data_IF_994211150159
#
_entry.id   IF_994211150159
#
_cell.length_a   1.000
_cell.length_b   1.000
_cell.length_c   1.000
_cell.angle_alpha   90.00
_cell.angle_beta   90.00
_cell.angle_gamma   90.00
#
_symmetry.space_group_name_H-M   'P 1'
#
loop_
_entity.id
_entity.type
_entity.pdbx_description
1 polymer ?
#
# COMPACT_ATOMS: atom_id res chain seq x y z
N UNK A 1 31.64 -47.09 -102.34
CA UNK A 1 30.28 -46.50 -102.37
C UNK A 1 30.48 -45.93 -100.90
N UNK A 2 29.87 -45.13 -100.45
CA UNK A 2 29.40 -43.75 -100.18
C UNK A 2 28.02 -44.02 -99.38
N UNK A 3 27.55 -43.42 -98.39
CA UNK A 3 26.27 -42.67 -98.16
C UNK A 3 26.63 -42.26 -96.58
N UNK A 4 27.14 -40.96 -96.90
CA UNK A 4 26.50 -39.91 -95.75
C UNK A 4 24.85 -40.07 -95.48
N UNK A 5 25.08 -39.82 -93.77
CA UNK A 5 23.54 -39.64 -93.27
C UNK A 5 24.30 -38.31 -92.41
N UNK A 6 24.01 -37.09 -92.74
CA UNK A 6 23.40 -36.05 -91.52
C UNK A 6 22.46 -35.56 -91.09
N UNK A 7 22.75 -36.61 -89.81
CA UNK A 7 21.16 -35.89 -89.40
C UNK A 7 21.18 -34.95 -88.67
N UNK A 8 19.86 -34.22 -87.87
CA UNK A 8 19.75 -32.82 -87.64
C UNK A 8 19.75 -32.73 -86.41
N UNK A 9 21.15 -32.18 -85.66
CA UNK A 9 21.19 -31.51 -84.64
C UNK A 9 20.65 -30.14 -83.93
N UNK A 10 19.84 -29.97 -84.62
CA UNK A 10 19.17 -28.32 -84.62
C UNK A 10 17.50 -29.00 -84.12
N UNK A 11 17.13 -29.68 -84.33
CA UNK A 11 15.70 -30.02 -83.36
C UNK A 11 15.64 -30.50 -81.80
N UNK A 12 17.17 -30.70 -81.36
CA UNK A 12 17.55 -30.50 -79.96
C UNK A 12 17.48 -29.28 -79.10
N UNK A 13 18.25 -28.29 -79.52
CA UNK A 13 18.60 -27.49 -79.05
C UNK A 13 17.06 -26.72 -78.83
N UNK A 14 16.23 -26.18 -79.76
CA UNK A 14 14.62 -25.63 -79.55
C UNK A 14 14.12 -26.38 -78.31
N UNK A 15 13.92 -27.68 -78.04
CA UNK A 15 13.25 -28.46 -76.72
C UNK A 15 13.99 -28.10 -75.67
N UNK A 16 15.49 -28.00 -75.52
CA UNK A 16 15.77 -27.33 -74.45
C UNK A 16 16.14 -26.04 -73.78
N UNK A 17 15.79 -25.06 -75.05
CA UNK A 17 15.39 -23.77 -74.69
C UNK A 17 14.12 -23.66 -73.83
N UNK A 18 13.02 -24.28 -74.52
CA UNK A 18 11.34 -23.93 -74.40
C UNK A 18 11.45 -24.47 -72.25
N UNK A 19 12.07 -25.94 -72.44
CA UNK A 19 12.04 -26.52 -71.06
C UNK A 19 12.78 -25.65 -69.94
N UNK A 20 13.96 -24.89 -70.49
CA UNK A 20 14.75 -23.57 -69.45
C UNK A 20 13.40 -22.43 -69.03
N UNK A 21 12.72 -22.68 -70.30
CA UNK A 21 11.76 -20.97 -70.07
C UNK A 21 10.71 -21.70 -69.25
N UNK A 22 10.55 -22.95 -69.60
CA UNK A 22 9.10 -23.38 -68.88
C UNK A 22 9.22 -23.61 -67.41
N UNK A 23 11.11 -23.78 -66.87
CA UNK A 23 11.71 -24.06 -65.76
C UNK A 23 11.16 -22.79 -65.28
N UNK A 24 11.64 -21.64 -65.89
CA UNK A 24 12.17 -20.05 -65.16
C UNK A 24 10.42 -19.81 -64.66
N UNK A 25 9.58 -19.54 -65.61
CA UNK A 25 8.24 -19.74 -65.36
C UNK A 25 7.58 -20.56 -64.18
N UNK A 26 7.91 -21.52 -64.16
CA UNK A 26 7.70 -22.11 -62.51
C UNK A 26 8.30 -21.79 -61.52
N UNK A 27 9.80 -21.67 -61.48
CA UNK A 27 10.37 -20.81 -60.77
C UNK A 27 9.85 -19.85 -60.41
N UNK A 28 9.62 -18.59 -61.25
CA UNK A 28 8.90 -17.59 -61.19
C UNK A 28 7.33 -17.26 -60.14
N UNK A 29 6.86 -18.47 -60.92
CA UNK A 29 5.82 -18.50 -59.78
C UNK A 29 5.57 -19.02 -58.38
N UNK A 30 6.69 -20.08 -58.48
CA UNK A 30 6.96 -20.83 -56.84
C UNK A 30 7.43 -19.38 -56.01
N UNK A 31 8.61 -18.61 -56.83
CA UNK A 31 9.11 -17.52 -55.68
C UNK A 31 7.49 -16.63 -55.54
N UNK A 32 6.79 -16.44 -55.99
CA UNK A 32 5.95 -15.47 -55.89
C UNK A 32 4.68 -15.95 -55.09
N UNK A 33 4.54 -17.46 -55.01
CA UNK A 33 3.74 -17.73 -53.69
C UNK A 33 4.57 -18.17 -52.43
N UNK A 34 5.80 -18.16 -52.48
CA UNK A 34 6.90 -18.26 -51.35
C UNK A 34 6.35 -16.73 -50.95
N UNK A 35 7.00 -15.34 -51.57
CA UNK A 35 6.51 -14.45 -51.09
C UNK A 35 4.83 -13.82 -50.23
N UNK A 36 4.23 -14.31 -51.01
CA UNK A 36 2.96 -14.72 -50.87
C UNK A 36 2.45 -15.40 -49.12
N UNK A 37 3.12 -16.47 -48.98
CA UNK A 37 3.16 -17.45 -47.78
C UNK A 37 3.63 -16.14 -46.89
N UNK A 38 5.00 -15.84 -46.98
CA UNK A 38 5.65 -15.42 -46.30
C UNK A 38 5.00 -14.13 -45.46
N UNK A 39 4.11 -13.09 -46.69
CA UNK A 39 3.52 -11.92 -46.17
C UNK A 39 2.22 -12.32 -45.73
N UNK A 40 1.53 -13.94 -45.78
CA UNK A 40 0.18 -14.23 -45.24
C UNK A 40 0.86 -14.63 -43.39
N UNK A 41 1.97 -15.09 -43.32
CA UNK A 41 2.65 -15.35 -42.19
C UNK A 41 2.73 -14.20 -41.06
N UNK A 42 3.29 -13.09 -41.82
CA UNK A 42 3.89 -12.13 -41.57
C UNK A 42 2.23 -11.67 -40.56
N UNK A 43 1.01 -11.41 -41.60
CA UNK A 43 -0.39 -11.21 -41.36
C UNK A 43 -0.65 -12.18 -39.63
N UNK A 44 -0.53 -12.75 -39.99
CA UNK A 44 -0.47 -14.17 -38.98
C UNK A 44 -0.29 -14.05 -37.58
N UNK A 45 0.73 -13.39 -37.30
CA UNK A 45 1.98 -13.57 -36.72
C UNK A 45 1.71 -11.80 -36.10
N UNK A 46 1.59 -10.57 -36.83
CA UNK A 46 0.81 -9.24 -36.77
C UNK A 46 -0.07 -9.65 -35.48
N UNK A 47 -1.62 -10.75 -36.42
CA UNK A 47 -2.52 -10.73 -35.60
C UNK A 47 -2.70 -11.56 -34.45
N UNK A 48 -1.70 -12.45 -34.35
CA UNK A 48 -1.49 -13.20 -33.24
C UNK A 48 -1.11 -12.50 -31.92
N UNK A 49 -0.06 -11.12 -32.28
CA UNK A 49 0.75 -10.77 -31.52
C UNK A 49 -0.54 -9.75 -30.50
N UNK A 50 -1.46 -9.05 -31.97
CA UNK A 50 -2.75 -8.67 -31.39
C UNK A 50 -3.55 -9.15 -30.45
N UNK A 51 -3.81 -10.42 -30.67
CA UNK A 51 -4.76 -11.15 -30.19
C UNK A 51 -3.82 -11.37 -28.38
N UNK A 52 -3.01 -11.78 -28.69
CA UNK A 52 -1.86 -11.47 -27.22
C UNK A 52 -1.96 -10.78 -26.41
N UNK A 53 -1.86 -9.32 -26.82
CA UNK A 53 -2.12 -8.20 -26.12
C UNK A 53 -3.49 -8.55 -25.53
N UNK A 54 -4.69 -8.56 -26.68
CA UNK A 54 -5.76 -8.04 -26.28
C UNK A 54 -5.85 -9.39 -25.18
N UNK A 55 -5.63 -10.55 -25.22
CA UNK A 55 -5.97 -11.17 -24.26
C UNK A 55 -5.25 -11.30 -23.06
N UNK A 56 -4.11 -10.41 -23.04
CA UNK A 56 -2.92 -9.75 -22.13
C UNK A 56 -3.69 -9.13 -20.99
N UNK A 57 -4.42 -8.11 -22.60
CA UNK A 57 -5.28 -6.74 -21.34
C UNK A 57 -6.08 -7.02 -21.06
N UNK A 58 -7.13 -8.24 -21.61
CA UNK A 58 -8.47 -8.81 -21.31
C UNK A 58 -8.07 -9.50 -19.84
N UNK A 59 -7.00 -10.33 -19.52
CA UNK A 59 -6.77 -10.83 -18.26
C UNK A 59 -5.99 -9.73 -17.24
N UNK A 60 -5.27 -8.56 -17.65
CA UNK A 60 -5.15 -7.53 -16.46
C UNK A 60 -6.31 -7.15 -16.29
N UNK A 61 -7.19 -6.56 -17.36
CA UNK A 61 -8.61 -5.86 -16.91
C UNK A 61 -9.76 -6.92 -15.94
N UNK A 62 -9.66 -8.20 -16.44
CA UNK A 62 -10.23 -9.43 -15.69
C UNK A 62 -9.03 -9.48 -14.29
N UNK A 63 -8.31 -9.00 -14.02
CA UNK A 63 -7.43 -9.47 -12.57
C UNK A 63 -7.32 -7.85 -12.20
N UNK A 64 -7.78 -6.69 -12.66
CA UNK A 64 -8.17 -5.58 -12.36
C UNK A 64 -9.32 -5.38 -11.61
N UNK A 65 -9.64 -4.83 -10.22
CA UNK A 65 -10.78 -4.57 -9.92
C UNK A 65 -11.95 -3.28 -11.24
N UNK A 66 -13.11 -3.80 -11.15
CA UNK A 66 -14.18 -3.18 -12.04
C UNK A 66 -13.42 -1.82 -12.34
N UNK A 67 -13.26 -1.30 -13.40
CA UNK A 67 -12.53 0.20 -13.53
C UNK A 67 -13.93 1.59 -12.95
N UNK A 68 -13.14 1.80 -11.73
CA UNK A 68 -14.14 2.59 -10.96
C UNK A 68 -14.40 3.72 -12.15
N UNK A 69 -15.28 3.66 -11.83
CA UNK A 69 -16.49 5.19 -12.91
C UNK A 69 -15.29 6.34 -12.25
N UNK A 70 -15.05 7.18 -13.51
CA UNK A 70 -14.22 8.21 -13.26
C UNK A 70 -14.81 8.89 -12.26
N UNK A 71 -14.00 9.49 -11.26
CA UNK A 71 -14.50 10.46 -10.29
C UNK A 71 -15.34 11.53 -10.91
N UNK A 72 -16.23 12.30 -10.29
CA UNK A 72 -16.90 13.62 -10.57
C UNK A 72 -15.64 14.58 -10.66
N UNK A 73 -15.74 15.52 -11.73
CA UNK A 73 -14.67 16.61 -11.75
C UNK A 73 -15.41 17.63 -12.12
N UNK A 74 -15.31 18.68 -11.21
CA UNK A 74 -15.65 20.49 -11.50
C UNK A 74 -14.48 21.30 -11.95
N UNK A 75 -14.45 22.61 -11.89
CA UNK A 75 -13.53 23.15 -12.11
C UNK A 75 -13.47 24.66 -10.52
N UNK A 76 -12.70 24.70 -10.21
CA UNK A 76 -12.99 25.75 -8.83
C UNK A 76 -12.32 26.95 -9.08
N UNK A 77 -11.33 26.60 -9.71
CA UNK A 77 -11.39 28.59 -10.92
C UNK A 77 -10.74 27.68 -12.51
N UNK A 78 -10.21 28.87 -13.41
CA UNK A 78 -10.07 28.72 -14.28
C UNK A 78 -8.41 28.17 -14.62
N UNK A 79 -8.44 26.91 -15.14
CA UNK A 79 -7.70 25.73 -15.16
C UNK A 79 -7.50 25.05 -14.01
N UNK A 80 -7.79 24.84 -12.86
CA UNK A 80 -7.76 24.23 -11.50
C UNK A 80 -9.05 23.29 -12.05
N UNK A 81 -9.28 22.03 -11.89
CA UNK A 81 -9.85 20.70 -11.71
C UNK A 81 -9.36 19.92 -10.42
N UNK A 82 -10.87 20.13 -10.07
CA UNK A 82 -11.32 19.59 -8.65
C UNK A 82 -11.99 17.92 -9.07
N UNK A 83 -11.61 16.75 -8.36
CA UNK A 83 -12.10 15.53 -8.46
C UNK A 83 -12.32 15.35 -6.93
N UNK A 84 -13.13 14.55 -7.10
CA UNK A 84 -14.17 13.99 -5.27
C UNK A 84 -14.29 12.83 -5.55
N UNK A 85 -14.12 11.82 -4.46
CA UNK A 85 -13.55 10.65 -4.53
C UNK A 85 -13.98 9.97 -3.37
N UNK A 86 -14.74 8.68 -2.60
CA UNK A 86 -14.58 7.83 -1.63
C UNK A 86 -15.54 6.87 -1.68
N UNK A 87 -15.41 6.75 -0.47
CA UNK A 87 -16.65 5.33 -0.23
C UNK A 87 -17.43 5.52 0.79
N UNK A 88 -18.68 5.16 1.23
CA UNK A 88 -19.83 5.03 2.48
C UNK A 88 -19.02 3.62 3.01
N UNK A 89 -18.60 3.55 4.09
CA UNK A 89 -18.55 1.92 5.04
C UNK A 89 -19.61 1.64 6.05
N UNK A 90 -20.32 0.36 6.33
CA UNK A 90 -20.50 -0.47 7.09
C UNK A 90 -20.34 -2.00 7.90
N UNK A 91 -19.90 -1.78 8.66
CA UNK A 91 -19.58 -2.70 9.15
C UNK A 91 -19.80 -3.32 10.26
N UNK A 92 -21.00 -4.00 10.14
CA UNK A 92 -20.87 -5.06 11.66
C UNK A 92 -19.87 -6.07 12.03
N UNK A 93 -19.79 -5.98 13.42
CA UNK A 93 -18.57 -6.35 14.19
C UNK A 93 -19.30 -7.59 15.38
N UNK A 94 -18.85 -8.43 16.02
CA UNK A 94 -18.45 -9.66 16.90
C UNK A 94 -17.13 -9.47 17.56
N UNK A 95 -17.16 -9.18 18.50
CA UNK A 95 -15.61 -9.95 19.20
C UNK A 95 -15.69 -10.42 20.62
N UNK A 96 -15.01 -11.30 21.20
CA UNK A 96 -15.52 -11.75 22.78
C UNK A 96 -14.47 -11.05 23.84
N UNK A 97 -13.74 -9.77 23.11
CA UNK A 97 -12.91 -9.35 24.35
C UNK A 97 -12.56 -7.68 23.53
N UNK A 98 -12.39 -7.21 24.52
CA UNK A 98 -11.71 -5.69 24.02
C UNK A 98 -10.30 -6.06 23.20
N UNK A 99 -10.58 -4.53 22.36
CA UNK A 99 -9.04 -4.85 21.89
C UNK A 99 -8.31 -3.12 22.09
N UNK A 100 -7.13 -3.30 21.76
CA UNK A 100 -6.50 -1.73 21.84
C UNK A 100 -6.98 -0.85 20.94
N UNK A 101 -6.85 0.09 21.12
CA UNK A 101 -7.28 1.46 19.90
C UNK A 101 -9.12 1.37 20.00
N UNK A 102 -9.83 0.46 20.08
CA UNK A 102 -11.44 0.23 20.26
C UNK A 102 -11.51 -0.96 19.36
N UNK A 103 -13.14 -1.01 19.84
CA UNK A 103 -13.53 -2.26 19.02
C UNK A 103 -14.26 -1.88 17.85
N UNK A 104 -14.50 -2.78 16.81
CA UNK A 104 -14.98 -3.21 15.55
C UNK A 104 -13.58 -2.41 14.51
N UNK A 105 -13.94 -1.93 13.29
CA UNK A 105 -13.10 -0.90 12.07
C UNK A 105 -11.64 -0.52 13.14
N UNK A 106 -11.29 -0.23 14.21
CA UNK A 106 -10.23 -0.07 14.76
C UNK A 106 -9.09 -0.73 15.87
N UNK A 107 -9.81 -2.34 15.97
CA UNK A 107 -9.22 -3.31 16.80
C UNK A 107 -8.07 -3.50 16.16
N UNK A 108 -6.79 -3.62 17.29
CA UNK A 108 -5.73 -3.79 16.73
C UNK A 108 -5.42 -5.46 17.06
N UNK A 109 -5.21 -5.36 19.18
CA UNK A 109 -4.72 -6.37 19.39
C UNK A 109 -5.60 -6.70 20.46
N UNK A 110 -5.54 -7.89 21.75
CA UNK A 110 -6.66 -7.70 22.78
C UNK A 110 -5.63 -6.78 23.31
N UNK A 111 -6.65 -6.04 24.86
CA UNK A 111 -6.16 -5.96 25.80
C UNK A 111 -5.95 -6.16 27.00
N UNK A 112 -4.47 -6.49 26.94
CA UNK A 112 -4.02 -7.57 27.94
C UNK A 112 -4.76 -7.57 29.27
N UNK A 113 -4.65 -8.39 29.79
CA UNK A 113 -5.85 -9.31 30.86
C UNK A 113 -7.37 -8.63 31.14
N UNK A 114 -7.64 -8.43 29.65
CA UNK A 114 -9.47 -8.42 29.34
C UNK A 114 -9.80 -9.18 29.64
N UNK A 115 -10.90 -9.37 30.34
CA UNK A 115 -12.07 -10.04 30.55
C UNK A 115 -12.61 -11.01 29.21
N UNK A 116 -13.34 -12.13 28.90
CA UNK A 116 -13.75 -12.93 27.90
C UNK A 116 -15.22 -11.87 27.85
N UNK A 117 -15.87 -11.57 26.79
CA UNK A 117 -17.20 -11.37 26.62
C UNK A 117 -17.91 -11.32 25.34
N UNK A 118 -18.68 -10.92 25.26
CA UNK A 118 -18.90 -11.15 23.47
C UNK A 118 -19.45 -9.21 23.72
N UNK A 119 -18.89 -8.72 21.95
CA UNK A 119 -18.93 -7.29 21.98
C UNK A 119 -19.17 -7.23 20.63
N UNK A 120 -20.45 -6.63 20.52
CA UNK A 120 -21.13 -6.69 19.02
C UNK A 120 -21.76 -5.16 18.81
N UNK A 121 -21.78 -4.73 17.66
CA UNK A 121 -21.76 -3.31 17.19
C UNK A 121 -22.13 -2.73 15.43
N UNK A 122 -22.17 -1.97 15.18
CA UNK A 122 -22.21 -1.48 13.84
C UNK A 122 -21.02 0.23 13.67
N UNK A 123 -20.50 -0.24 13.02
CA UNK A 123 -19.43 0.92 12.60
C UNK A 123 -19.39 1.54 11.31
N UNK A 124 -19.34 2.85 11.37
CA UNK A 124 -19.31 3.44 9.85
C UNK A 124 -18.59 4.95 10.02
N UNK A 125 -17.37 4.49 10.52
CA UNK A 125 -16.70 5.61 10.44
C UNK A 125 -15.42 5.73 9.57
N UNK A 126 -15.15 4.59 8.95
CA UNK A 126 -14.30 4.17 7.99
C UNK A 126 -14.89 4.87 6.99
N UNK A 127 -16.20 5.41 6.85
CA UNK A 127 -16.54 6.15 5.84
C UNK A 127 -15.55 7.41 5.30
N UNK A 128 -15.10 7.39 4.17
CA UNK A 128 -14.15 8.51 3.75
C UNK A 128 -14.69 9.04 2.46
N UNK A 129 -13.78 10.48 2.60
CA UNK A 129 -13.87 10.94 1.18
C UNK A 129 -12.75 12.10 0.84
N UNK A 130 -12.31 12.43 -0.38
CA UNK A 130 -11.01 13.22 -0.33
C UNK A 130 -11.38 14.04 -1.67
N UNK A 131 -10.86 14.78 -1.74
CA UNK A 131 -10.40 15.98 -3.19
C UNK A 131 -8.82 15.85 -3.26
N UNK A 132 -8.81 15.27 -4.83
CA UNK A 132 -7.90 15.80 -5.34
C UNK A 132 -7.79 17.01 -6.32
N UNK A 133 -7.03 18.05 -6.31
CA UNK A 133 -6.93 19.38 -6.85
C UNK A 133 -5.67 19.51 -8.14
N UNK A 134 -5.77 19.64 -8.81
CA UNK A 134 -4.92 19.43 -10.44
C UNK A 134 -4.86 20.99 -10.93
N UNK A 135 -4.08 21.01 -11.69
CA UNK A 135 -3.82 22.32 -13.20
C UNK A 135 -3.52 23.21 -12.65
N UNK A 136 -3.07 23.55 -11.66
CA UNK A 136 -2.10 25.18 -11.11
C UNK A 136 -1.23 24.49 -12.13
N UNK A 137 -0.53 25.75 -12.34
CA UNK A 137 1.26 25.96 -12.71
C UNK A 137 1.65 26.56 -11.83
N UNK A 138 2.70 25.94 -11.14
CA UNK A 138 3.62 27.14 -10.62
C UNK A 138 4.73 27.54 -11.41
N UNK A 139 5.42 26.71 -12.39
CA UNK A 139 6.26 27.35 -13.56
C UNK A 139 5.81 26.96 -14.35
N UNK A 140 6.87 27.27 -15.37
CA UNK A 140 6.84 26.20 -16.90
C UNK A 140 6.93 24.83 -16.67
N UNK A 141 7.47 24.22 -15.73
CA UNK A 141 8.19 23.32 -15.74
C UNK A 141 7.30 22.51 -14.49
N UNK A 142 6.97 22.86 -13.83
CA UNK A 142 6.18 22.81 -12.20
C UNK A 142 4.60 23.09 -12.94
N UNK A 143 4.02 21.75 -12.30
CA UNK A 143 2.61 21.80 -12.26
C UNK A 143 2.12 21.77 -10.54
N UNK A 144 0.82 22.56 -10.11
CA UNK A 144 0.79 22.14 -8.95
C UNK A 144 -0.82 21.47 -8.31
N UNK A 145 -0.98 20.83 -7.35
CA UNK A 145 -2.07 20.22 -7.25
C UNK A 145 -2.27 20.06 -5.35
N UNK A 146 -3.23 19.08 -5.02
CA UNK A 146 -3.52 18.81 -3.41
C UNK A 146 -4.14 18.05 -3.73
N UNK A 147 -4.30 17.64 -1.93
CA UNK A 147 -4.88 16.39 -1.69
C UNK A 147 -5.82 16.93 -0.38
N UNK A 148 -6.93 16.52 -0.27
CA UNK A 148 -7.82 16.62 1.42
C UNK A 148 -7.99 15.70 1.37
N UNK A 149 -8.12 14.29 2.45
CA UNK A 149 -8.74 13.18 2.97
C UNK A 149 -9.48 13.63 3.94
N UNK A 150 -10.17 12.83 4.61
CA UNK A 150 -11.44 12.77 5.92
C UNK A 150 -11.89 11.69 5.95
N UNK A 151 -12.41 11.07 7.12
CA UNK A 151 -12.54 9.87 7.57
C UNK A 151 -13.85 10.41 9.07
N UNK A 152 -14.65 9.18 9.45
CA UNK A 152 -14.97 10.10 10.89
C UNK A 152 -14.83 9.29 12.18
N UNK A 153 -13.59 9.03 12.54
CA UNK A 153 -12.70 8.58 13.74
C UNK A 153 -12.11 9.88 14.59
N UNK A 154 -12.63 11.30 14.10
CA UNK A 154 -12.40 12.31 15.01
C UNK A 154 -13.09 12.14 16.07
N UNK A 155 -13.75 11.00 17.08
CA UNK A 155 -14.64 11.03 18.28
C UNK A 155 -15.54 10.96 18.07
N UNK A 156 -16.57 11.53 18.95
CA UNK A 156 -18.09 11.52 19.00
C UNK A 156 -18.47 12.88 19.35
N UNK A 157 -19.28 13.63 19.07
CA UNK A 157 -19.61 14.75 19.45
C UNK A 157 -20.70 14.51 20.88
N UNK A 158 -20.40 15.28 21.70
CA UNK A 158 -21.34 15.33 22.94
C UNK A 158 -20.74 14.17 23.96
N UNK A 159 -21.35 14.10 24.89
CA UNK A 159 -21.76 12.84 25.59
C UNK A 159 -22.90 11.99 26.14
N UNK A 160 -23.29 11.45 25.99
CA UNK A 160 -24.27 10.11 26.93
C UNK A 160 -24.85 9.77 25.89
N UNK A 161 -26.13 8.98 25.52
CA UNK A 161 -26.82 7.88 24.90
C UNK A 161 -26.80 7.74 23.47
N UNK A 162 -27.02 9.12 22.84
CA UNK A 162 -26.88 9.18 21.26
C UNK A 162 -25.70 9.50 20.97
N UNK A 163 -24.12 9.97 21.77
CA UNK A 163 -23.15 10.34 21.28
C UNK A 163 -22.55 9.40 20.23
N UNK A 164 -22.67 8.51 20.77
CA UNK A 164 -22.30 7.56 19.31
C UNK A 164 -22.69 7.46 18.19
N UNK A 165 -23.61 7.65 17.65
CA UNK A 165 -24.36 7.84 16.43
C UNK A 165 -23.79 9.40 15.48
N UNK A 166 -22.98 9.97 16.63
CA UNK A 166 -22.71 11.84 16.19
C UNK A 166 -21.18 11.56 16.13
N UNK A 167 -20.47 10.74 14.84
CA UNK A 167 -19.00 10.47 14.99
C UNK A 167 -18.53 11.71 14.25
N UNK A 168 -17.07 12.39 14.61
CA UNK A 168 -16.92 13.76 13.88
C UNK A 168 -15.86 13.30 13.01
N UNK A 169 -15.95 14.29 11.94
CA UNK A 169 -14.56 14.32 10.93
C UNK A 169 -13.13 13.91 11.68
N UNK A 170 -12.12 13.59 10.85
CA UNK A 170 -11.07 13.61 11.37
C UNK A 170 -10.69 14.14 9.91
N UNK A 171 -9.56 15.13 9.72
CA UNK A 171 -8.42 15.22 8.91
C UNK A 171 -7.23 14.00 8.82
N UNK A 172 -7.25 13.21 7.46
CA UNK A 172 -6.25 12.72 7.83
C UNK A 172 -5.31 13.14 6.75
N UNK A 173 -5.07 13.55 5.61
CA UNK A 173 -4.14 14.02 4.75
C UNK A 173 -4.66 15.25 4.37
N UNK A 174 -3.56 16.48 4.07
CA UNK A 174 -3.98 17.69 3.62
C UNK A 174 -2.49 18.48 2.88
N UNK A 175 -2.58 18.08 1.60
CA UNK A 175 -0.76 18.48 1.49
C UNK A 175 -1.19 19.26 0.35
N UNK A 176 0.06 20.22 -0.39
CA UNK A 176 0.18 20.66 -1.63
C UNK A 176 1.06 19.61 -2.64
N UNK A 177 0.80 19.41 -3.65
CA UNK A 177 1.79 18.74 -4.16
C UNK A 177 2.27 19.63 -5.16
N UNK A 178 3.87 19.19 -5.73
CA UNK A 178 4.65 19.75 -7.08
C UNK A 178 5.15 19.16 -7.75
N UNK A 179 4.70 18.73 -8.93
CA UNK A 179 5.60 18.10 -9.92
C UNK A 179 5.81 18.94 -11.28
N UNK A 180 7.38 18.25 -11.65
CA UNK A 180 7.82 18.43 -12.24
C UNK A 180 8.10 16.84 -13.25
N UNK A 181 6.92 17.04 -14.63
CA UNK A 181 6.97 15.48 -15.18
C UNK A 181 8.54 15.37 -15.71
N UNK A 182 9.11 16.37 -16.60
CA UNK A 182 10.52 16.81 -16.78
C UNK A 182 11.58 16.28 -16.37
N UNK A 183 11.82 16.29 -15.43
CA UNK A 183 13.10 15.88 -14.43
C UNK A 183 12.84 14.57 -13.58
N UNK A 184 10.82 14.16 -13.61
CA UNK A 184 10.52 12.85 -12.93
C UNK A 184 10.32 13.44 -11.01
N UNK A 185 10.64 14.74 -10.82
CA UNK A 185 10.65 15.10 -9.03
C UNK A 185 9.43 15.13 -8.82
N UNK A 186 8.78 15.28 -7.46
CA UNK A 186 7.54 15.45 -7.06
C UNK A 186 7.68 16.02 -5.43
N UNK A 187 7.23 17.23 -4.72
CA UNK A 187 7.35 17.69 -3.87
C UNK A 187 6.00 17.94 -3.30
N UNK A 188 5.85 16.95 -1.87
CA UNK A 188 4.43 16.70 -1.39
C UNK A 188 4.61 17.76 0.10
N UNK A 189 3.98 18.49 0.54
CA UNK A 189 4.01 19.60 1.55
C UNK A 189 2.94 19.87 2.27
N UNK A 190 2.72 19.28 3.44
CA UNK A 190 1.80 19.11 4.34
C UNK A 190 1.37 17.85 5.26
N UNK A 191 0.34 17.91 5.95
CA UNK A 191 -0.11 16.26 6.82
C UNK A 191 -0.18 15.44 5.56
N UNK A 192 0.62 14.19 5.47
CA UNK A 192 0.92 12.99 4.72
C UNK A 192 1.26 11.90 5.81
N UNK A 193 1.69 10.52 4.97
CA UNK A 193 1.89 9.46 5.53
C UNK A 193 3.32 9.77 5.65
N UNK A 194 4.14 9.69 6.77
CA UNK A 194 5.77 8.79 6.45
C UNK A 194 5.81 7.50 5.63
N UNK A 195 7.19 7.55 5.75
CA UNK A 195 7.74 6.54 4.94
C UNK A 195 7.81 5.40 5.27
N UNK A 196 7.68 5.50 6.36
CA UNK A 196 7.84 4.02 6.89
C UNK A 196 6.25 3.55 7.07
N UNK A 197 5.56 3.93 6.80
CA UNK A 197 4.09 3.83 6.50
C UNK A 197 4.19 2.86 5.16
N UNK A 198 3.80 1.36 4.86
CA UNK A 198 3.75 1.27 3.52
C UNK A 198 2.89 0.72 2.72
N UNK A 199 2.79 2.36 2.00
CA UNK A 199 1.28 2.76 1.46
C UNK A 199 1.33 1.80 0.37
N UNK A 200 2.18 1.26 -0.82
CA UNK A 200 1.96 0.42 -1.32
C UNK A 200 1.54 -0.83 -1.29
N UNK A 201 1.88 -1.48 0.22
CA UNK A 201 1.90 -2.90 0.72
C UNK A 201 0.85 -2.61 1.76
N UNK A 202 0.02 -2.07 1.62
CA UNK A 202 -1.52 -2.08 2.73
C UNK A 202 -1.78 -3.41 2.55
N UNK A 203 -2.21 -4.30 3.86
CA UNK A 203 -3.15 -5.11 3.57
C UNK A 203 -4.58 -5.25 3.66
N UNK A 204 -4.69 -5.66 2.18
CA UNK A 204 -6.23 -5.79 2.19
C UNK A 204 -6.91 -6.65 2.86
N UNK A 205 -8.18 -5.40 3.81
CA UNK A 205 -9.36 -5.81 4.46
C UNK A 205 -10.14 -4.77 4.15
N UNK A 206 -11.46 -4.92 4.32
CA UNK A 206 -12.49 -3.99 4.15
C UNK A 206 -13.59 -3.97 5.75
N UNK A 207 -12.78 -4.18 6.44
CA UNK A 207 -13.20 -4.37 7.67
C UNK A 207 -12.20 -3.66 8.59
N UNK A 208 -10.38 -3.70 8.53
CA UNK A 208 -9.58 -2.29 8.84
C UNK A 208 -9.04 -1.60 7.67
N UNK A 209 -9.89 -0.77 7.51
CA UNK A 209 -9.71 0.40 6.53
C UNK A 209 -8.47 1.86 7.05
N UNK A 210 -8.70 2.17 8.26
CA UNK A 210 -9.07 3.37 8.68
C UNK A 210 -7.76 2.89 9.67
N UNK A 211 -7.99 1.41 10.09
CA UNK A 211 -6.51 1.09 11.24
C UNK A 211 -6.13 0.17 10.40
N UNK A 212 -5.32 -0.23 9.67
CA UNK A 212 -5.03 -1.50 8.62
C UNK A 212 -4.79 -2.49 9.85
N UNK A 213 -5.04 -3.91 9.38
CA UNK A 213 -4.37 -5.48 9.91
C UNK A 213 -3.15 -4.88 10.08
N UNK A 214 -2.30 -5.08 10.67
CA UNK A 214 -0.78 -5.35 11.22
C UNK A 214 -0.55 -3.99 11.83
N UNK A 215 -1.17 -3.05 11.98
CA UNK A 215 -0.82 -1.72 12.06
C UNK A 215 -0.23 -1.50 14.07
N UNK A 216 1.01 -1.40 14.45
CA UNK A 216 0.95 -1.69 15.91
C UNK A 216 1.48 -3.29 15.98
N UNK A 217 1.24 -3.97 15.15
CA UNK A 217 1.27 -5.45 14.91
C UNK A 217 2.17 -5.82 13.45
N UNK A 218 3.38 -5.61 13.05
CA UNK A 218 3.76 -5.51 12.05
C UNK A 218 4.26 -4.61 11.02
N UNK A 219 3.23 -3.65 11.29
CA UNK A 219 3.50 -2.61 10.63
C UNK A 219 3.33 -0.94 11.32
N UNK A 220 4.52 -0.47 11.14
CA UNK A 220 4.24 0.87 11.86
C UNK A 220 4.66 2.37 10.99
N UNK A 221 4.46 3.40 11.42
CA UNK A 221 4.26 4.79 10.09
C UNK A 221 2.88 5.58 10.66
N UNK A 222 2.98 6.36 10.45
CA UNK A 222 1.71 7.05 11.17
C UNK A 222 1.76 8.29 9.83
N UNK A 223 0.58 9.49 10.25
CA UNK A 223 0.89 10.96 9.31
C UNK A 223 0.82 11.72 9.77
N UNK A 224 2.43 12.70 9.58
CA UNK A 224 2.46 13.95 10.30
C UNK A 224 2.81 15.21 8.89
N UNK A 225 2.29 16.16 9.86
CA UNK A 225 2.61 17.04 8.68
C UNK A 225 4.56 17.00 8.39
N UNK A 226 4.59 17.90 6.92
CA UNK A 226 5.93 17.25 6.61
C UNK A 226 6.08 17.79 5.15
N UNK A 227 7.07 17.32 4.61
CA UNK A 227 8.00 17.93 3.28
C UNK A 227 8.41 16.46 2.62
N UNK A 228 8.08 15.58 1.63
CA UNK A 228 8.29 14.59 1.12
C UNK A 228 9.18 15.18 -0.19
N UNK A 229 10.25 14.67 -0.71
CA UNK A 229 10.66 14.81 -2.30
C UNK A 229 10.62 13.56 -2.75
N UNK A 230 10.30 13.32 -3.82
CA UNK A 230 10.44 12.08 -4.58
C UNK A 230 11.36 12.37 -5.71
N UNK A 231 12.23 11.47 -6.27
CA UNK A 231 12.79 11.26 -7.40
C UNK A 231 12.82 10.26 -8.35
N UNK A 232 12.32 9.79 -9.47
CA UNK A 232 12.11 9.08 -10.20
C UNK A 232 13.97 8.90 -11.05
N UNK A 233 14.54 8.06 -10.59
CA UNK A 233 15.91 7.75 -10.54
C UNK A 233 16.22 7.48 -12.00
N UNK A 234 15.67 6.49 -12.71
CA UNK A 234 15.56 5.98 -14.10
C UNK A 234 14.23 6.34 -15.21
N UNK A 235 14.11 7.55 -14.51
CA UNK A 235 13.14 7.95 -15.82
C UNK A 235 13.29 7.63 -17.44
N UNK A 236 12.08 6.81 -17.86
CA UNK A 236 12.14 7.07 -19.33
C UNK A 236 12.98 5.11 -19.61
N UNK A 237 13.01 4.62 -18.29
CA UNK A 237 13.79 2.91 -18.57
C UNK A 237 12.93 2.14 -18.91
N UNK A 238 13.06 0.82 -19.56
CA UNK A 238 12.29 0.01 -20.19
C UNK A 238 12.00 -0.94 -19.53
N UNK A 239 13.24 -1.29 -18.39
CA UNK A 239 13.10 -2.24 -16.97
C UNK A 239 12.17 -1.33 -16.17
N UNK A 240 13.11 -2.49 -14.59
CA UNK A 240 12.69 -1.71 -13.39
C UNK A 240 12.58 -0.47 -13.19
N UNK A 241 11.74 0.04 -12.21
CA UNK A 241 11.79 1.90 -12.53
C UNK A 241 12.02 2.07 -10.67
N UNK A 242 13.14 2.81 -11.18
CA UNK A 242 13.58 3.37 -9.58
C UNK A 242 13.20 4.58 -8.95
N UNK A 243 12.74 4.89 -7.76
CA UNK A 243 12.28 5.62 -7.05
C UNK A 243 13.23 6.27 -5.57
N UNK A 244 13.49 7.56 -5.35
CA UNK A 244 14.08 7.81 -4.18
C UNK A 244 13.33 9.03 -3.31
N UNK A 245 13.15 8.71 -2.27
CA UNK A 245 11.65 9.62 -1.16
C UNK A 245 13.03 10.28 -0.13
N UNK A 246 12.34 11.02 -0.08
CA UNK A 246 13.44 12.35 1.54
C UNK A 246 12.49 12.72 1.83
N UNK A 247 12.05 12.43 3.44
CA UNK A 247 11.22 13.08 4.12
C UNK A 247 11.68 13.79 5.14
N UNK A 248 10.58 15.13 5.74
CA UNK A 248 11.07 15.42 6.62
C UNK A 248 10.12 16.10 8.00
N UNK A 249 9.55 15.35 8.58
CA UNK A 249 8.18 15.50 9.15
C UNK A 249 8.32 16.55 10.80
N UNK A 250 7.27 17.11 11.18
CA UNK A 250 6.91 17.67 12.38
C UNK A 250 6.44 16.28 13.08
N UNK A 251 6.89 15.35 13.83
CA UNK A 251 6.64 14.27 14.35
C UNK A 251 5.82 15.14 15.94
N UNK A 252 4.50 14.39 16.22
CA UNK A 252 4.15 14.96 17.78
C UNK A 252 4.52 13.38 18.67
N UNK A 253 5.21 13.83 19.61
CA UNK A 253 5.80 12.77 20.72
C UNK A 253 4.35 13.19 21.64
N UNK A 254 3.50 11.99 21.91
CA UNK A 254 2.29 12.40 22.88
C UNK A 254 2.81 11.70 24.38
N UNK A 255 4.11 11.87 24.65
CA UNK A 255 4.46 10.92 25.46
C UNK A 255 3.51 10.14 26.61
N UNK A 256 4.15 9.44 27.48
CA UNK A 256 2.99 9.27 28.21
C UNK A 256 2.11 9.68 29.12
N UNK A 257 1.12 9.20 29.05
CA UNK A 257 -0.34 9.93 29.91
C UNK A 257 -0.62 11.44 29.09
N UNK A 258 -0.06 11.90 28.36
CA UNK A 258 -0.02 13.66 27.75
C UNK A 258 -0.28 13.67 26.58
N UNK A 259 -1.75 14.81 26.22
CA UNK A 259 -2.09 15.28 25.06
C UNK A 259 -1.09 16.32 24.81
N UNK A 260 -0.05 16.10 24.92
CA UNK A 260 0.98 17.19 24.33
C UNK A 260 1.08 17.18 22.90
N UNK A 261 0.16 18.10 22.56
CA UNK A 261 0.54 17.94 20.78
C UNK A 261 2.05 19.00 20.72
N UNK A 262 2.46 19.15 19.30
CA UNK A 262 3.48 19.42 18.68
C UNK A 262 3.48 21.16 18.72
N UNK A 263 2.35 21.85 19.40
CA UNK A 263 2.56 22.87 20.15
C UNK A 263 3.06 23.27 21.35
N UNK A 264 2.93 22.04 22.23
CA UNK A 264 3.17 22.19 23.32
C UNK A 264 4.50 22.39 23.73
N UNK A 265 5.44 22.49 25.15
CA UNK A 265 6.85 22.66 25.45
C UNK A 265 7.34 21.78 25.37
N UNK A 266 6.93 20.29 25.18
CA UNK A 266 7.70 19.41 25.12
C UNK A 266 8.42 18.97 23.89
N UNK A 267 7.92 19.50 22.78
CA UNK A 267 8.58 19.58 21.64
C UNK A 267 9.44 21.04 21.58
N UNK A 268 10.54 21.13 22.58
CA UNK A 268 10.87 22.66 23.08
C UNK A 268 12.65 22.58 21.29
N UNK A 269 12.08 23.09 20.69
CA UNK A 269 13.64 23.43 20.11
C UNK A 269 12.99 21.78 18.78
N UNK A 270 12.37 22.22 17.67
CA UNK A 270 12.07 21.77 16.50
C UNK A 270 13.46 20.72 16.10
N UNK A 271 13.14 19.28 16.16
CA UNK A 271 13.62 18.27 15.90
C UNK A 271 12.94 17.42 14.31
N UNK A 272 13.33 17.64 13.80
CA UNK A 272 12.76 16.92 12.35
C UNK A 272 12.92 15.88 12.94
N UNK A 273 11.81 14.28 12.61
CA UNK A 273 11.85 13.44 12.09
C UNK A 273 12.38 13.21 10.19
N UNK A 274 13.54 12.69 10.39
CA UNK A 274 14.20 12.45 8.90
C UNK A 274 13.87 10.74 8.68
N UNK A 275 13.45 10.46 7.26
CA UNK A 275 13.20 9.23 6.53
C UNK A 275 13.85 9.35 5.29
N UNK A 276 14.17 8.00 4.62
CA UNK A 276 14.78 8.38 3.37
C UNK A 276 14.49 6.13 3.09
N UNK A 277 13.09 6.71 1.90
CA UNK A 277 12.92 5.40 0.96
C UNK A 277 13.48 5.29 -0.37
N UNK A 278 14.17 4.13 0.00
CA UNK A 278 14.61 3.53 -2.26
C UNK A 278 13.08 2.56 -2.40
N UNK A 279 12.59 2.77 -3.29
CA UNK A 279 11.51 2.15 -4.04
C UNK A 279 11.75 1.71 -5.50
N UNK A 280 11.23 0.30 -6.05
CA UNK A 280 11.78 -0.13 -6.86
C UNK A 280 10.08 -0.73 -7.66
N UNK A 281 9.63 -0.46 -9.06
CA UNK A 281 8.65 -1.79 -9.73
C UNK A 281 9.32 -1.87 -10.96
N UNK A 282 8.97 -3.29 -10.56
CA UNK A 282 9.18 -4.19 -12.11
C UNK A 282 7.66 -4.77 -12.30
N UNK A 283 7.15 -4.83 -13.45
CA UNK A 283 6.20 -5.74 -14.18
C UNK A 283 5.09 -5.89 -12.69
N UNK A 284 4.46 -7.10 -12.15
CA UNK A 284 4.35 -7.34 -11.15
C UNK A 284 4.50 -7.41 -9.57
N UNK A 285 6.23 -7.08 -9.68
CA UNK A 285 6.99 -6.43 -8.83
C UNK A 285 6.75 -5.62 -8.00
N UNK A 286 6.88 -5.51 -6.61
CA UNK A 286 6.87 -3.69 -6.26
C UNK A 286 7.99 -4.01 -4.55
N UNK A 287 9.01 -3.04 -4.93
CA UNK A 287 9.92 -2.92 -3.45
C UNK A 287 10.01 -2.25 -2.79
N UNK A 288 10.64 -2.22 -1.55
CA UNK A 288 11.37 -1.11 -1.41
C UNK A 288 12.01 -1.18 0.30
N UNK A 289 12.85 -0.26 0.65
CA UNK A 289 13.81 -0.21 1.78
C UNK A 289 13.77 1.06 1.94
N UNK A 290 13.44 1.09 3.48
CA UNK A 290 13.17 2.63 4.18
C UNK A 290 14.11 2.86 5.86
N UNK A 291 14.62 3.96 5.78
CA UNK A 291 15.41 4.13 7.00
C UNK A 291 14.89 5.22 7.70
N UNK A 292 14.57 5.34 8.76
CA UNK A 292 14.08 6.80 9.88
C UNK A 292 15.06 7.03 10.65
N UNK A 293 15.27 8.23 11.42
CA UNK A 293 15.79 8.33 12.27
C UNK A 293 14.71 10.10 12.47
N UNK A 294 14.85 10.17 14.70
CA UNK A 294 14.30 10.97 15.05
C UNK A 294 15.03 11.04 16.51
N UNK A 295 15.47 12.05 16.81
CA UNK A 295 15.16 12.12 18.28
C UNK A 295 14.13 13.25 19.12
N UNK A 296 13.31 12.60 20.06
CA UNK A 296 12.27 13.03 21.02
C UNK A 296 13.11 13.62 21.98
N UNK A 297 12.70 14.66 22.25
CA UNK A 297 13.23 15.30 24.02
C UNK A 297 12.04 15.70 24.89
N UNK A 298 12.17 14.96 25.84
CA UNK A 298 10.96 14.27 27.11
C UNK A 298 11.24 15.80 28.11
N UNK A 299 12.43 16.63 27.97
CA UNK A 299 12.86 17.63 28.80
C UNK A 299 11.34 18.24 29.26
N UNK A 300 10.37 18.38 28.72
CA UNK A 300 9.04 19.18 28.73
C UNK A 300 7.61 18.09 29.54
N UNK A 301 8.01 17.07 29.11
CA UNK A 301 7.15 15.92 30.04
C UNK A 301 6.57 16.64 31.40
N UNK A 302 5.29 16.55 31.67
CA UNK A 302 4.74 16.94 32.98
C UNK A 302 3.32 16.86 32.87
N UNK A 303 2.77 17.55 34.01
CA UNK A 303 1.26 17.14 34.42
C UNK A 303 1.15 15.82 35.45
N UNK A 304 0.06 14.81 34.28
CA UNK A 304 -0.30 13.48 34.62
C UNK A 304 0.57 12.59 34.02
N UNK A 305 1.69 12.30 32.94
CA UNK A 305 2.37 12.01 32.73
C UNK A 305 3.48 11.24 33.65
N UNK A 306 3.55 9.92 33.34
CA UNK A 306 4.66 9.43 34.26
C UNK A 306 5.84 10.05 33.58
N UNK A 307 6.82 10.53 34.97
CA UNK A 307 8.32 10.72 34.53
C UNK A 307 8.97 10.17 33.87
N UNK A 308 9.84 10.69 32.69
CA UNK A 308 10.89 9.51 31.68
C UNK A 308 12.17 9.46 32.91
N UNK A 309 12.76 8.27 32.32
CA UNK A 309 13.96 8.11 32.77
C UNK A 309 14.82 8.50 32.41
N UNK A 310 14.50 8.78 31.07
CA UNK A 310 15.87 10.05 29.80
C UNK A 310 15.12 11.18 29.65
N UNK A 311 16.16 11.92 28.97
CA UNK A 311 15.32 13.54 28.96
C UNK A 311 15.32 13.23 27.50
N UNK A 312 16.03 12.26 26.77
CA UNK A 312 16.15 12.12 25.41
C UNK A 312 15.73 10.73 24.51
N UNK A 313 15.35 10.02 23.77
CA UNK A 313 15.06 8.93 23.20
C UNK A 313 15.53 9.02 21.54
N UNK A 314 16.47 8.38 21.14
CA UNK A 314 16.92 7.92 20.03
C UNK A 314 16.00 7.45 18.91
N UNK A 315 14.77 7.61 18.66
CA UNK A 315 14.21 6.56 17.69
C UNK A 315 14.87 6.51 16.16
N UNK A 316 15.41 5.66 16.11
CA UNK A 316 15.33 5.05 14.24
C UNK A 316 14.88 3.48 13.75
N UNK A 317 14.61 3.28 12.91
CA UNK A 317 14.15 1.99 12.15
C UNK A 317 15.10 2.26 10.84
N UNK A 318 15.05 0.37 10.61
CA UNK A 318 14.89 0.53 9.30
C UNK A 318 14.15 -0.93 8.46
N UNK A 319 13.31 -0.82 7.48
CA UNK A 319 12.27 -1.47 7.01
C UNK A 319 12.85 -1.89 5.67
N UNK A 320 12.35 -3.38 5.00
CA UNK A 320 12.48 -3.70 4.10
C UNK A 320 10.95 -4.40 3.70
N UNK A 321 10.17 -3.48 2.74
CA UNK A 321 8.99 -4.87 2.04
C UNK A 321 8.62 -4.87 0.93
N UNK A 322 7.21 -5.22 0.10
CA UNK A 322 7.59 -5.27 -0.89
C UNK A 322 5.78 -6.09 -1.43
N UNK A 323 5.73 -6.28 -2.75
CA UNK A 323 4.30 -6.68 -2.72
C UNK A 323 5.07 -7.62 -4.64
N UNK A 324 3.92 -8.53 -4.66
CA UNK A 324 4.22 -9.59 -5.76
C UNK A 324 2.63 -10.16 -6.54
N UNK A 325 2.36 -10.01 -7.87
CA UNK A 325 1.02 -10.08 -7.92
C UNK A 325 1.37 -11.17 -9.28
N UNK A 326 1.96 -12.12 -9.17
CA UNK A 326 1.84 -13.65 -10.18
C UNK A 326 0.55 -14.24 -10.28
N UNK A 327 0.13 -13.50 -11.29
CA UNK A 327 -1.33 -14.13 -12.08
C UNK A 327 -2.71 -13.75 -11.18
N UNK A 328 -3.18 -14.72 -10.52
CA UNK A 328 -4.31 -14.97 -9.69
C UNK A 328 -3.96 -14.34 -7.92
N UNK A 329 -2.80 -14.36 -7.96
CA UNK A 329 -2.20 -14.77 -7.05
C UNK A 329 -1.53 -12.74 -6.35
N UNK A 330 -1.78 -12.82 -4.93
CA UNK A 330 -1.38 -11.21 -4.34
C UNK A 330 -0.52 -11.91 -3.23
N UNK A 331 1.29 -11.78 -2.88
CA UNK A 331 2.01 -11.40 -1.98
C UNK A 331 2.51 -10.35 -1.34
N UNK A 332 2.39 -10.10 0.18
CA UNK A 332 2.63 -8.44 0.41
C UNK A 332 3.24 -8.96 1.64
N UNK A 333 4.00 -8.11 2.20
CA UNK A 333 4.81 -7.84 3.55
C UNK A 333 5.79 -7.14 3.67
N UNK A 334 6.27 -6.77 4.95
CA UNK A 334 7.89 -6.34 5.29
C UNK A 334 7.91 -6.88 6.50
N UNK A 335 9.32 -6.59 6.80
CA UNK A 335 10.10 -6.66 7.95
C UNK A 335 11.08 -5.31 8.64
N UNK A 336 10.94 -4.66 9.78
CA UNK A 336 11.71 -3.78 10.26
C UNK A 336 12.13 -4.43 11.44
N UNK A 337 13.05 -3.58 11.84
CA UNK A 337 13.97 -3.49 13.44
C UNK A 337 14.35 -2.17 13.42
N UNK A 338 13.87 -1.64 14.70
CA UNK A 338 14.06 -0.23 15.23
C UNK A 338 14.33 -0.13 16.50
N UNK A 339 14.78 1.11 17.64
CA UNK A 339 13.77 1.61 18.89
C UNK A 339 13.08 2.81 18.80
N UNK A 340 12.72 3.13 19.82
CA UNK A 340 11.66 4.35 19.96
C UNK A 340 10.59 4.72 19.65
N UNK A 341 9.76 3.81 18.80
CA UNK A 341 8.94 3.90 17.85
C UNK A 341 7.71 4.09 18.13
N UNK A 342 7.71 4.30 19.47
CA UNK A 342 5.64 4.00 20.07
C UNK A 342 5.15 5.20 19.24
N UNK A 343 5.66 6.66 18.65
CA UNK A 343 5.01 7.78 18.63
C UNK A 343 4.86 7.06 16.35
N UNK A 344 5.18 6.02 15.89
CA UNK A 344 5.03 5.50 14.57
C UNK A 344 3.88 4.40 14.94
N UNK A 345 3.32 4.00 15.78
CA UNK A 345 2.45 3.12 16.11
C UNK A 345 3.61 1.69 16.67
N UNK A 346 5.04 2.01 16.71
CA UNK A 346 6.01 0.45 17.28
C UNK A 346 5.68 0.44 18.27
N UNK A 347 6.38 -0.57 18.86
CA UNK A 347 6.73 -0.80 20.57
C UNK A 347 5.03 -1.53 21.27
N UNK A 348 4.37 -1.96 20.45
CA UNK A 348 3.09 -2.20 21.04
C UNK A 348 2.36 -0.91 21.42
N UNK A 349 2.45 0.20 20.79
CA UNK A 349 2.05 1.49 21.16
C UNK A 349 2.44 1.78 23.10
N UNK A 350 3.78 1.31 23.07
CA UNK A 350 4.75 2.03 24.33
C UNK A 350 5.59 2.73 24.17
N UNK A 351 5.92 3.85 24.62
CA UNK A 351 6.41 4.84 24.73
C UNK A 351 8.03 4.29 25.27
N UNK A 352 8.82 4.98 25.08
CA UNK A 352 10.19 5.04 26.26
C UNK A 352 11.49 4.51 24.85
N UNK A 353 12.60 4.00 25.67
CA UNK A 353 13.86 3.39 24.70
C UNK A 353 14.15 2.15 24.27
N UNK A 354 12.79 1.83 23.85
CA UNK A 354 12.51 0.17 23.57
C UNK A 354 13.11 -0.13 22.25
N UNK A 355 13.97 -0.93 21.97
CA UNK A 355 14.21 -1.81 21.10
C UNK A 355 13.14 -2.98 20.13
N UNK A 356 12.71 -3.03 19.14
CA UNK A 356 11.76 -3.96 18.77
C UNK A 356 12.31 -4.93 17.31
N UNK A 357 11.46 -5.68 17.12
CA UNK A 357 11.44 -6.45 15.59
C UNK A 357 10.30 -6.27 15.27
N UNK A 358 9.66 -6.50 13.77
CA UNK A 358 8.30 -6.48 13.51
C UNK A 358 8.05 -7.24 12.19
N UNK A 359 7.17 -7.51 11.51
CA UNK A 359 7.03 -7.43 10.30
C UNK A 359 4.89 -8.24 9.58
N UNK A 360 4.45 -8.29 8.76
CA UNK A 360 4.02 -8.79 8.85
C UNK A 360 4.00 -9.44 6.82
N UNK A 361 3.43 -10.42 6.63
CA UNK A 361 3.00 -11.24 5.28
C UNK A 361 1.34 -11.54 5.22
N UNK A 362 0.79 -11.07 3.94
CA UNK A 362 -0.41 -11.21 3.86
C UNK A 362 -0.10 -12.39 2.38
N UNK A 363 -1.10 -13.06 1.78
CA UNK A 363 -1.40 -13.88 0.67
C UNK A 363 -2.58 -13.71 0.09
N UNK A 364 -3.23 -13.30 -1.23
CA UNK A 364 -4.26 -13.50 -1.37
C UNK A 364 -4.51 -14.35 -2.80
N UNK A 365 -5.50 -14.37 -3.21
CA UNK A 365 -6.00 -15.02 -4.63
C UNK A 365 -7.34 -14.79 -4.81
N UNK A 366 -7.19 -14.22 -6.26
CA UNK A 366 -8.90 -14.21 -7.00
C UNK A 366 -9.13 -15.04 -7.81
N UNK A 367 -10.29 -15.88 -7.43
CA UNK A 367 -11.23 -16.63 -7.75
C UNK A 367 -11.23 -16.17 -9.35
N UNK A 368 -12.08 -15.00 -9.54
CA UNK A 368 -12.23 -14.39 -10.69
C UNK A 368 -12.46 -12.81 -10.46
N UNK A 369 -13.07 -12.51 -11.36
CA UNK A 369 -13.12 -10.54 -11.05
C UNK A 369 -14.05 -10.43 -9.93
N UNK A 370 -14.40 -10.76 -9.41
CA UNK A 370 -15.69 -10.40 -8.28
C UNK A 370 -14.88 -10.92 -7.01
N UNK A 371 -14.53 -12.12 -7.07
CA UNK A 371 -14.47 -12.94 -5.99
C UNK A 371 -12.92 -13.04 -5.39
N UNK A 372 -12.29 -12.78 -3.92
CA UNK A 372 -10.85 -12.77 -4.03
C UNK A 372 -11.01 -13.23 -2.26
N UNK A 373 -10.19 -13.95 -1.85
CA UNK A 373 -9.29 -14.38 -0.19
C UNK A 373 -8.41 -13.98 0.05
N UNK A 374 -7.75 -13.67 1.33
CA UNK A 374 -6.61 -13.20 1.87
C UNK A 374 -6.66 -13.88 3.02
N UNK A 375 -5.19 -14.21 3.16
CA UNK A 375 -4.47 -14.59 4.88
C UNK A 375 -3.51 -13.86 5.26
N UNK A 376 -3.56 -13.36 6.37
CA UNK A 376 -2.78 -12.40 6.91
C UNK A 376 -1.92 -12.41 7.90
N UNK A 377 -0.83 -12.51 8.41
CA UNK A 377 0.32 -12.80 9.51
C UNK A 377 0.70 -11.61 9.84
N UNK A 378 0.56 -10.73 11.31
CA UNK A 378 1.63 -10.09 11.74
C UNK A 378 2.21 -10.30 13.04
N UNK A 379 3.39 -9.56 13.31
CA UNK A 379 4.13 -10.32 14.38
C UNK A 379 5.00 -8.73 15.13
N UNK A 380 4.81 -8.88 16.23
CA UNK A 380 5.84 -7.68 17.07
C UNK A 380 5.95 -8.15 18.12
N UNK A 381 7.53 -8.09 18.35
CA UNK A 381 8.46 -8.37 19.68
C UNK A 381 9.37 -7.47 20.21
N UNK A 382 8.93 -6.08 21.16
CA UNK A 382 9.83 -5.56 21.54
C UNK A 382 10.64 -5.73 22.35
N UNK A 383 11.89 -5.56 22.64
CA UNK A 383 12.86 -5.78 23.72
C UNK A 383 12.65 -6.17 25.31
N UNK A 384 12.12 -7.34 25.32
CA UNK A 384 11.65 -7.60 27.00
C UNK A 384 12.21 -6.70 28.17
N UNK A 385 13.72 -6.58 28.38
CA UNK A 385 14.45 -5.65 29.48
C UNK A 385 14.43 -4.30 29.03
N UNK A 386 14.41 -3.66 27.77
CA UNK A 386 13.77 -2.19 27.42
C UNK A 386 11.88 -2.02 28.45
N UNK A 387 11.41 -2.61 27.35
CA UNK A 387 10.16 -2.66 27.91
C UNK A 387 9.69 -2.63 29.98
N UNK A 388 10.48 -3.54 30.91
CA UNK A 388 10.55 -3.68 32.23
C UNK A 388 11.65 -2.60 32.39
N UNK A 389 12.67 -2.08 31.98
CA UNK A 389 13.20 -0.71 32.62
C UNK A 389 12.33 0.34 32.69
N UNK A 390 11.31 0.57 31.74
CA UNK A 390 10.16 1.72 30.65
C UNK A 390 9.15 1.55 31.66
N UNK A 391 8.69 0.31 32.01
CA UNK A 391 7.70 0.41 33.17
C UNK A 391 7.10 1.16 33.79
N UNK A 392 5.57 1.68 33.74
CA UNK A 392 5.52 2.82 34.50
C UNK A 392 5.77 4.02 34.06
N UNK A 393 7.15 4.29 33.37
CA UNK A 393 7.85 5.50 32.73
C UNK A 393 7.45 6.03 31.15
N UNK A 394 6.49 4.55 30.62
CA UNK A 394 5.84 5.00 29.15
C UNK A 394 5.55 3.46 28.20
N UNK A 395 6.03 2.38 28.74
CA UNK A 395 5.69 0.96 28.36
C UNK A 395 4.85 0.63 29.38
N UNK A 396 3.53 -0.25 29.10
CA UNK A 396 2.69 -0.59 30.02
C UNK A 396 2.76 -2.44 30.16
N UNK A 397 3.87 -2.82 30.24
CA UNK A 397 4.71 -4.30 30.01
C UNK A 397 4.05 -5.14 28.92
N UNK A 398 4.05 -4.81 27.48
CA UNK A 398 3.61 -5.84 26.59
C UNK A 398 4.91 -5.95 25.71
N UNK A 399 4.76 -7.70 25.64
CA UNK A 399 6.04 -8.12 25.36
C UNK A 399 6.32 -8.44 23.75
N UNK A 400 5.04 -8.93 22.97
CA UNK A 400 4.91 -9.21 22.19
C UNK A 400 3.25 -9.86 21.29
N UNK A 401 2.81 -9.61 20.01
CA UNK A 401 2.08 -9.61 19.66
C UNK A 401 2.03 -10.69 18.66
N UNK A 402 0.60 -10.99 18.37
CA UNK A 402 0.77 -11.70 17.08
C UNK A 402 -0.85 -11.48 16.20
N UNK A 403 -0.94 -11.16 15.64
CA UNK A 403 -2.34 -11.26 14.74
C UNK A 403 -2.75 -12.14 13.41
N UNK A 404 -3.37 -12.93 13.13
CA UNK A 404 -3.91 -13.28 12.12
C UNK A 404 -5.50 -12.83 11.88
N UNK A 405 -5.20 -13.23 10.45
CA UNK A 405 -6.42 -13.00 9.29
C UNK A 405 -7.10 -13.74 8.27
N UNK A 406 -8.05 -13.76 8.21
CA UNK A 406 -8.27 -14.71 7.23
C UNK A 406 -10.05 -13.74 6.23
N UNK A 407 -10.00 -13.43 5.56
CA UNK A 407 -11.24 -12.98 4.51
C UNK A 407 -11.03 -12.98 3.14
N UNK A 408 -13.12 -13.22 3.13
CA UNK A 408 -13.06 -13.38 1.82
C UNK A 408 -13.87 -12.06 1.45
N UNK A 409 -13.28 -11.56 0.21
CA UNK A 409 -14.11 -10.31 -0.51
C UNK A 409 -15.17 -10.17 -1.57
N UNK A 410 -15.91 -10.08 -1.86
CA UNK A 410 -16.91 -9.63 -3.01
C UNK A 410 -17.44 -8.45 -4.11
N UNK A 411 -16.73 -7.94 -4.87
CA UNK A 411 -16.57 -6.90 -5.44
C UNK A 411 -17.66 -6.23 -6.78
N UNK A 412 -18.54 -5.67 -6.65
CA UNK A 412 -19.50 -5.90 -8.33
C UNK A 412 -19.76 -4.52 -8.50
N UNK A 413 -19.02 -3.93 -9.45
CA UNK A 413 -19.58 -2.35 -9.87
C UNK A 413 -18.68 -1.48 -8.24
N UNK A 414 -19.41 -0.75 -8.28
CA UNK A 414 -19.06 0.27 -7.15
C UNK A 414 -19.25 -0.12 -5.64
N UNK A 415 -19.88 -1.49 -5.35
CA UNK A 415 -20.19 -2.39 -4.42
C UNK A 415 -19.05 -3.07 -3.80
N UNK A 416 -18.56 -3.40 -2.90
CA UNK A 416 -17.45 -4.20 -2.34
C UNK A 416 -18.42 -5.04 -0.63
N UNK A 417 -18.17 -6.12 -0.91
CA UNK A 417 -18.71 -7.04 0.47
C UNK A 417 -17.51 -7.94 1.36
N UNK A 418 -17.11 -7.75 2.51
CA UNK A 418 -16.29 -8.73 3.17
C UNK A 418 -16.83 -9.23 4.53
N UNK A 419 -16.36 -10.27 4.42
CA UNK A 419 -16.13 -11.29 5.52
C UNK A 419 -14.92 -11.28 5.86
N UNK A 420 -14.42 -11.40 7.64
CA UNK A 420 -13.23 -11.31 8.26
C UNK A 420 -13.52 -11.98 9.41
N UNK A 421 -12.13 -12.54 9.44
CA UNK A 421 -12.17 -13.24 10.65
C UNK A 421 -10.60 -12.73 11.39
N UNK A 422 -10.64 -12.60 12.24
CA UNK A 422 -9.20 -12.00 13.02
C UNK A 422 -9.22 -12.89 14.33
N UNK A 423 -7.61 -12.95 14.88
CA UNK A 423 -7.56 -13.45 15.85
C UNK A 423 -5.89 -12.56 16.31
N UNK A 424 -6.26 -12.61 17.52
CA UNK A 424 -5.02 -11.68 17.96
C UNK A 424 -4.30 -12.23 19.32
N UNK A 425 -2.92 -11.91 19.37
CA UNK A 425 -2.63 -12.83 21.03
C UNK A 425 -1.89 -11.26 21.70
N UNK A 426 -1.86 -11.75 22.70
CA UNK A 426 -0.55 -10.48 23.25
C UNK A 426 -0.02 -11.18 24.41
N UNK A 427 1.57 -10.69 24.51
CA UNK A 427 1.80 -11.59 26.05
C UNK A 427 2.24 -10.23 26.70
N UNK A 428 2.09 -10.14 27.88
CA UNK A 428 2.48 -8.74 29.03
C UNK A 428 2.99 -9.87 30.43
N UNK A 429 3.59 -8.39 31.04
CA UNK A 429 4.08 -8.63 32.19
C UNK A 429 4.01 -7.54 33.13
N UNK A 430 3.23 -7.87 34.64
CA UNK A 430 2.82 -6.87 35.47
C UNK A 430 3.80 -6.21 36.31
N UNK A 431 4.81 -7.01 35.96
CA UNK A 431 5.86 -6.67 37.63
C UNK A 431 7.16 -7.09 36.86
N UNK A 432 7.89 -7.03 35.45
CA UNK A 432 8.87 -7.77 34.90
C UNK A 432 8.84 -9.06 34.41
N UNK A 433 8.59 -9.87 35.60
CA UNK A 433 9.15 -11.17 36.03
C UNK A 433 7.75 -12.21 35.60
N UNK A 434 6.60 -12.31 35.92
CA UNK A 434 5.25 -12.51 35.09
C UNK A 434 5.15 -12.66 34.26
N UNK A 435 4.53 -13.78 33.07
CA UNK A 435 4.16 -13.71 31.53
C UNK A 435 2.70 -13.71 31.80
N UNK A 436 1.86 -13.10 31.27
CA UNK A 436 0.68 -13.12 30.84
C UNK A 436 0.48 -13.08 29.56
N UNK A 437 -0.53 -14.32 29.14
CA UNK A 437 -1.04 -14.18 27.38
C UNK A 437 -2.58 -13.94 27.49
N UNK A 438 -2.73 -12.60 26.43
CA UNK A 438 -4.60 -12.51 26.25
C UNK A 438 -4.60 -13.05 24.85
N UNK A 439 -5.53 -13.41 24.84
CA UNK A 439 -6.15 -14.23 23.12
C UNK A 439 -7.35 -13.30 23.09
N UNK A 440 -7.76 -12.74 21.47
CA UNK A 440 -8.95 -12.54 21.49
C UNK A 440 -9.09 -12.90 19.46
N UNK A 441 -10.44 -12.62 19.66
CA UNK A 441 -11.31 -13.22 18.47
C UNK A 441 -12.26 -12.12 18.23
N UNK A 442 -12.35 -11.38 16.79
CA UNK A 442 -13.28 -10.93 15.88
C UNK A 442 -13.60 -11.34 14.65
N UNK A 443 -15.02 -10.83 14.24
CA UNK A 443 -15.55 -11.44 13.06
C UNK A 443 -16.25 -9.81 12.30
N UNK A 444 -16.09 -9.87 11.32
CA UNK A 444 -16.70 -8.61 11.05
C UNK A 444 -17.05 -8.89 9.02
N UNK A 445 -18.63 -8.24 9.46
CA UNK A 445 -18.95 -7.92 7.67
C UNK A 445 -19.28 -6.07 7.62
N UNK A 446 -18.72 -6.49 6.33
CA UNK A 446 -18.49 -5.12 5.99
C UNK A 446 -19.16 -4.90 4.62
N UNK A 447 -19.59 -3.92 4.45
CA UNK A 447 -19.92 -3.48 3.07
C UNK A 447 -20.00 -2.14 2.59
N UNK A 448 -19.08 -1.84 1.36
CA UNK A 448 -18.69 -0.46 1.15
C UNK A 448 -19.30 -0.44 -0.60
N UNK A 449 -19.42 1.24 -0.52
CA UNK A 449 -19.93 2.02 -1.78
C UNK A 449 -19.17 2.95 -2.24
N UNK A 450 -18.73 2.75 -3.63
CA UNK A 450 -17.50 4.25 -3.88
C UNK A 450 -18.51 4.87 -4.64
N UNK A 451 -17.50 5.57 -4.97
CA UNK A 451 -18.11 7.10 -5.23
C UNK A 451 -17.19 8.05 -6.06
#
# INVERSE_FOLDING_TARGET
>A
MGLTLAGPVLAQSGNQQDQVNALKVLVEKQQQQLNQQQQDLQQLRDSLKKLEGEQTQAAAVAAAPAPKAAAPTFSSAPGIKVSMNGFISATAFNQDRSFVFGNGQNAEFPVAGAPSGSLSGVDVRSTRFWFDFSGAKFTDNWSGGGHIEMDFFGGYNGAGAFSQQQPLPRLRQAYMVLTNPGSGSTVKIGQQWDLMFPLDNVPNSLGHIAFPLGLGVGMVGWRFPGVVWSQDLNKGSTGAQWRLDMGAFSGSWDGPGNNVNYQTAANAGFRPQVEARLHVEDGDLSGYAVAHYAQINLAGVGGTAPTPIASTITSEAFEIGGSWHPGPWLFRGNVYTGNGLGDLFGGLLQFGDIGETGGFAQAGYSFDKNWSANAFYGYVKPNTSDVVAWMGHGASGLLRSRQTAVNLQYAAGAYELGLEWMYGTVDSTTNGSNRLSTDGNQVMLSALYHF
#
